data_IF_224309773702
#
_entry.id   IF_224309773702
#
_cell.length_a   1.000
_cell.length_b   1.000
_cell.length_c   1.000
_cell.angle_alpha   90.00
_cell.angle_beta   90.00
_cell.angle_gamma   90.00
#
_symmetry.space_group_name_H-M   'P 1'
#
loop_
_entity.id
_entity.type
_entity.pdbx_description
1 polymer ?
#
# COMPACT_ATOMS: atom_id res chain seq x y z
N UNK A 1 -38.17 0.93 -7.90
CA UNK A 1 -37.65 2.07 -7.88
C UNK A 1 -36.02 2.19 -8.18
N UNK A 2 -35.62 3.35 -9.08
CA UNK A 2 -33.95 3.26 -9.18
C UNK A 2 -33.61 3.75 -7.70
N UNK A 3 -32.28 3.13 -7.37
CA UNK A 3 -31.76 3.08 -6.11
C UNK A 3 -31.57 4.73 -6.20
N UNK A 4 -31.80 5.40 -5.09
CA UNK A 4 -30.91 6.89 -5.04
C UNK A 4 -29.51 6.95 -5.12
N UNK A 5 -28.29 7.55 -5.88
CA UNK A 5 -27.49 7.64 -5.53
C UNK A 5 -26.78 7.59 -3.99
N UNK A 6 -25.56 6.86 -3.85
CA UNK A 6 -25.18 7.15 -3.06
C UNK A 6 -24.60 8.42 -2.56
N UNK A 7 -25.02 9.23 -1.17
CA UNK A 7 -25.22 10.34 -0.90
C UNK A 7 -23.34 10.77 -0.91
N UNK A 8 -22.30 9.79 -0.51
CA UNK A 8 -21.27 9.93 -0.36
C UNK A 8 -20.49 9.75 -1.76
N UNK A 9 -21.20 9.69 -2.95
CA UNK A 9 -20.64 9.67 -4.38
C UNK A 9 -20.49 11.17 -4.89
N UNK A 10 -19.68 11.88 -4.58
CA UNK A 10 -19.53 13.24 -5.14
C UNK A 10 -18.41 13.37 -5.90
N UNK A 11 -18.13 14.07 -6.72
CA UNK A 11 -16.79 14.81 -6.98
C UNK A 11 -15.48 15.54 -6.12
N UNK A 12 -14.63 14.77 -6.23
CA UNK A 12 -13.74 15.61 -5.69
C UNK A 12 -13.60 17.78 -5.82
N UNK A 13 -13.13 18.11 -4.89
CA UNK A 13 -13.47 19.52 -5.34
C UNK A 13 -12.06 20.42 -5.02
N UNK A 14 -10.61 19.71 -4.25
CA UNK A 14 -9.38 19.76 -4.51
C UNK A 14 -8.63 18.29 -4.52
N UNK A 15 -7.28 18.84 -4.75
CA UNK A 15 -5.93 17.81 -4.81
C UNK A 15 -6.12 17.55 -3.16
N UNK A 16 -6.06 18.44 -2.11
CA UNK A 16 -6.21 17.84 -0.56
C UNK A 16 -7.06 16.84 -0.67
N UNK A 17 -8.76 17.14 -1.16
CA UNK A 17 -10.09 16.17 -1.14
C UNK A 17 -9.55 15.17 -1.15
N UNK A 18 -8.82 14.75 -2.39
CA UNK A 18 -8.63 13.43 -2.97
C UNK A 18 -7.56 12.98 -2.45
N UNK A 19 -6.40 13.52 -2.04
CA UNK A 19 -5.30 13.02 -1.43
C UNK A 19 -5.51 12.43 -0.30
N UNK A 20 -7.03 12.95 0.78
CA UNK A 20 -7.45 12.76 1.89
C UNK A 20 -8.43 11.13 1.91
N UNK A 21 -8.78 10.98 0.61
CA UNK A 21 -9.54 9.85 -0.18
C UNK A 21 -8.67 8.81 -0.31
N UNK A 22 -7.40 9.19 -1.09
CA UNK A 22 -6.43 7.95 -1.11
C UNK A 22 -6.04 7.52 0.29
N UNK A 23 -5.57 8.49 1.26
CA UNK A 23 -5.01 8.33 2.75
C UNK A 23 -5.98 7.12 3.67
N UNK A 24 -7.37 7.77 3.29
CA UNK A 24 -8.39 6.86 4.34
C UNK A 24 -8.00 5.50 4.09
N UNK A 25 -8.04 5.23 2.08
CA UNK A 25 -7.99 3.99 1.63
C UNK A 25 -6.93 2.77 2.12
N UNK A 26 -5.60 3.90 2.56
CA UNK A 26 -4.45 3.46 2.58
C UNK A 26 -4.76 3.23 4.28
N UNK A 27 -5.03 3.74 4.88
CA UNK A 27 -5.28 3.60 6.51
C UNK A 27 -6.24 2.56 6.76
N UNK A 28 -7.30 2.10 5.70
CA UNK A 28 -8.18 0.71 6.01
C UNK A 28 -7.77 -0.29 5.77
N UNK A 29 -6.68 -0.13 4.87
CA UNK A 29 -5.79 -1.57 3.63
C UNK A 29 -4.39 -1.35 5.02
N UNK A 30 -3.82 -0.44 5.58
CA UNK A 30 -3.15 -1.03 7.08
C UNK A 30 -3.62 -1.43 7.67
N UNK A 31 -4.73 -0.84 8.59
CA UNK A 31 -5.46 -1.39 9.52
C UNK A 31 -5.41 -2.88 9.20
N UNK A 32 -6.05 -3.39 8.39
CA UNK A 32 -6.46 -4.80 7.79
C UNK A 32 -5.15 -5.37 7.79
N UNK A 33 -3.91 -5.27 7.32
CA UNK A 33 -2.72 -5.94 7.17
C UNK A 33 -2.09 -5.98 8.63
N UNK A 34 -2.12 -5.43 9.46
CA UNK A 34 -1.76 -4.94 10.85
C UNK A 34 -2.58 -5.84 11.87
N UNK A 35 -3.45 -5.66 11.70
CA UNK A 35 -4.97 -6.93 12.11
C UNK A 35 -4.52 -8.49 12.31
N UNK A 36 -4.12 -8.86 10.29
CA UNK A 36 -3.84 -10.21 10.24
C UNK A 36 -2.02 -10.54 11.22
N UNK A 37 -1.62 -9.56 10.35
CA UNK A 37 -0.12 -9.65 10.92
C UNK A 37 0.31 -9.66 12.59
N UNK A 38 -0.69 -9.06 13.18
CA UNK A 38 -0.34 -9.18 14.76
C UNK A 38 -0.82 -11.02 15.12
N UNK A 39 -1.84 -11.13 14.65
CA UNK A 39 -2.59 -12.40 14.70
C UNK A 39 -1.26 -13.90 14.15
N UNK A 40 -0.13 -13.38 13.59
CA UNK A 40 0.80 -14.54 13.57
C UNK A 40 1.54 -14.48 14.44
N UNK A 41 1.72 -13.14 15.21
CA UNK A 41 2.75 -13.13 16.50
C UNK A 41 2.29 -13.59 18.01
N UNK A 42 0.61 -14.01 17.77
CA UNK A 42 -0.30 -14.50 19.15
C UNK A 42 0.26 -15.39 20.09
N UNK A 43 1.52 -16.29 19.66
CA UNK A 43 2.31 -17.38 20.52
C UNK A 43 3.77 -17.34 20.57
N UNK A 44 3.81 -15.78 20.26
CA UNK A 44 5.82 -15.85 20.14
C UNK A 44 5.86 -13.86 20.06
N UNK A 45 5.40 -13.58 21.24
CA UNK A 45 5.35 -11.60 21.31
C UNK A 45 6.19 -11.16 21.66
N UNK A 46 7.72 -12.13 21.66
CA UNK A 46 9.24 -12.17 22.36
C UNK A 46 10.25 -11.94 21.84
N UNK A 47 9.95 -12.00 20.06
CA UNK A 47 11.00 -12.02 19.64
C UNK A 47 10.78 -10.61 18.40
N UNK A 48 11.22 -9.91 18.37
CA UNK A 48 11.60 -8.54 17.10
C UNK A 48 12.85 -8.81 16.88
N UNK A 49 13.08 -9.62 15.66
CA UNK A 49 14.25 -9.09 15.03
C UNK A 49 15.73 -9.74 15.54
N UNK A 50 15.39 -9.97 16.44
CA UNK A 50 17.59 -10.35 16.97
C UNK A 50 18.06 -11.69 16.95
N UNK A 51 16.76 -12.72 16.86
CA UNK A 51 17.22 -13.89 16.54
C UNK A 51 16.07 -14.92 15.80
N UNK A 52 16.26 -15.55 14.77
CA UNK A 52 15.16 -16.14 14.63
C UNK A 52 15.01 -17.79 15.04
N UNK A 53 14.00 -18.15 15.58
CA UNK A 53 13.89 -18.98 16.28
C UNK A 53 13.58 -20.29 15.86
N UNK A 54 13.80 -21.60 16.12
CA UNK A 54 13.72 -22.66 15.28
C UNK A 54 12.25 -22.99 14.96
N UNK A 55 11.15 -22.35 15.63
CA UNK A 55 9.49 -22.14 15.60
C UNK A 55 9.38 -21.32 14.45
N UNK A 56 10.08 -20.21 14.13
CA UNK A 56 9.82 -19.22 13.17
C UNK A 56 10.64 -19.58 12.38
N UNK A 57 11.49 -20.16 12.10
CA UNK A 57 11.84 -21.24 10.90
C UNK A 57 10.96 -21.93 10.22
N UNK A 58 10.04 -23.16 10.84
CA UNK A 58 9.31 -23.67 10.56
C UNK A 58 7.91 -22.91 10.03
N UNK A 59 7.38 -22.38 10.66
CA UNK A 59 6.65 -21.55 10.39
C UNK A 59 6.31 -20.40 8.65
N UNK A 60 8.11 -20.14 8.60
CA UNK A 60 8.45 -19.46 7.78
C UNK A 60 8.18 -20.19 6.32
N UNK A 61 9.05 -21.83 6.43
CA UNK A 61 9.15 -22.97 5.61
C UNK A 61 7.49 -23.76 5.47
N UNK A 62 6.88 -23.59 6.53
CA UNK A 62 4.87 -24.17 6.01
C UNK A 62 4.63 -23.10 5.38
N UNK A 63 5.04 -21.60 5.03
CA UNK A 63 4.14 -20.76 4.46
C UNK A 63 4.23 -21.14 2.99
N UNK A 64 2.98 -20.91 2.37
CA UNK A 64 3.23 -21.14 0.90
C UNK A 64 4.03 -19.90 0.17
N UNK A 65 5.16 -20.29 -0.79
CA UNK A 65 6.07 -19.66 -1.77
C UNK A 65 5.09 -18.12 -2.08
N UNK A 66 6.07 -17.22 -1.75
CA UNK A 66 5.70 -15.96 -2.12
C UNK A 66 4.22 -15.10 -1.29
N UNK A 67 3.53 -16.36 -0.59
CA UNK A 67 2.43 -15.68 -0.06
C UNK A 67 2.95 -14.68 1.32
N UNK A 68 1.99 -13.58 1.73
CA UNK A 68 2.49 -12.44 2.58
C UNK A 68 2.60 -13.06 3.71
N UNK A 69 3.11 -12.75 5.03
CA UNK A 69 3.54 -13.51 5.83
C UNK A 69 1.79 -13.38 7.17
N UNK A 70 1.02 -12.86 6.68
CA UNK A 70 -0.11 -13.21 7.05
C UNK A 70 -1.26 -14.36 6.29
N UNK A 71 -0.92 -14.24 5.43
CA UNK A 71 -1.61 -15.74 4.67
C UNK A 71 -2.13 -16.42 5.15
N UNK A 72 -2.06 -17.72 6.46
CA UNK A 72 -2.47 -18.32 6.44
C UNK A 72 -3.19 -17.85 7.95
N UNK A 73 -3.26 -16.93 8.22
CA UNK A 73 -4.23 -16.08 9.47
C UNK A 73 -5.70 -16.20 8.96
N UNK A 74 -6.40 -17.53 9.88
CA UNK A 74 -7.95 -17.34 9.70
C UNK A 74 -8.70 -16.28 9.96
N UNK A 75 -9.82 -15.83 9.01
CA UNK A 75 -10.37 -14.95 9.09
C UNK A 75 -11.76 -15.13 10.01
N UNK A 76 -11.55 -14.15 10.89
CA UNK A 76 -12.68 -13.94 12.19
C UNK A 76 -13.56 -12.61 11.89
N UNK A 77 -14.50 -12.67 12.65
CA UNK A 77 -15.78 -11.45 12.38
C UNK A 77 -14.79 -9.99 11.83
N UNK A 78 -14.19 -10.27 12.75
CA UNK A 78 -13.47 -8.79 12.66
C UNK A 78 -12.44 -8.54 11.69
N UNK A 79 -11.80 -9.46 11.42
CA UNK A 79 -11.09 -9.24 10.01
C UNK A 79 -11.88 -9.29 9.25
N UNK A 80 -13.21 -9.84 8.97
CA UNK A 80 -14.33 -9.72 7.75
C UNK A 80 -14.73 -8.14 7.48
N UNK A 81 -14.96 -8.05 8.93
CA UNK A 81 -15.02 -6.55 8.36
C UNK A 81 -14.27 -5.23 8.58
N UNK A 82 -12.34 -5.74 8.66
CA UNK A 82 -11.92 -4.46 8.62
C UNK A 82 -11.48 -4.86 6.85
N UNK A 83 -11.77 -6.29 6.44
CA UNK A 83 -11.81 -6.27 4.85
C UNK A 83 -13.08 -5.83 3.90
N UNK A 84 -14.17 -5.84 4.80
CA UNK A 84 -15.36 -5.24 4.24
C UNK A 84 -15.28 -3.59 4.02
N UNK A 85 -14.65 -2.90 5.40
CA UNK A 85 -14.50 -1.70 5.41
C UNK A 85 -13.41 -1.04 3.92
N UNK A 86 -12.13 -2.01 4.03
CA UNK A 86 -11.34 -1.78 3.05
C UNK A 86 -12.06 -1.71 1.86
N UNK A 87 -12.94 -2.66 0.95
CA UNK A 87 -13.77 -2.94 0.37
C UNK A 87 -14.72 -1.48 -0.22
N UNK A 88 -15.15 -1.34 1.00
CA UNK A 88 -16.22 0.21 0.93
C UNK A 88 -15.38 1.29 0.61
N UNK A 89 -14.28 1.53 1.34
CA UNK A 89 -13.72 2.83 0.89
C UNK A 89 -12.99 2.83 -0.68
N UNK A 90 -12.57 1.70 -0.94
CA UNK A 90 -11.93 1.49 -2.35
C UNK A 90 -12.80 1.61 -3.54
N UNK A 91 -14.38 1.25 -3.19
CA UNK A 91 -15.37 1.50 -4.49
C UNK A 91 -15.85 2.56 -3.96
N UNK A 92 -16.21 3.29 -2.57
CA UNK A 92 -16.66 5.04 -2.78
C UNK A 92 -15.40 5.47 -3.72
N UNK A 93 -14.41 5.50 -3.23
CA UNK A 93 -12.77 6.90 -3.81
C UNK A 93 -13.05 6.60 -5.22
N UNK A 94 -12.89 5.46 -5.75
CA UNK A 94 -13.05 5.23 -7.61
C UNK A 94 -14.36 5.14 -7.89
N UNK A 95 -15.35 5.08 -7.11
CA UNK A 95 -16.80 6.13 -7.76
C UNK A 95 -16.90 7.47 -7.52
N UNK A 96 -16.26 8.63 -6.67
CA UNK A 96 -15.31 9.51 -6.58
C UNK A 96 -14.97 9.92 -7.49
N UNK A 97 -13.31 9.18 -8.25
CA UNK A 97 -12.50 9.48 -8.86
C UNK A 97 -13.25 9.74 -10.44
N UNK A 98 -13.77 8.03 -10.30
CA UNK A 98 -15.09 8.66 -12.02
C UNK A 98 -15.85 9.94 -12.05
N UNK A 99 -16.55 9.93 -10.49
CA UNK A 99 -17.18 11.26 -11.01
C UNK A 99 -16.59 12.69 -11.63
N UNK A 100 -15.64 12.63 -11.14
CA UNK A 100 -14.52 13.94 -10.61
C UNK A 100 -14.20 14.04 -12.52
N UNK A 101 -13.31 12.89 -13.41
CA UNK A 101 -12.97 12.79 -14.17
C UNK A 101 -14.14 12.94 -15.09
N UNK A 102 -15.69 12.63 -14.91
CA UNK A 102 -16.63 12.94 -16.03
C UNK A 102 -17.06 14.28 -16.11
N UNK A 103 -16.79 15.50 -14.67
CA UNK A 103 -17.34 16.84 -14.75
C UNK A 103 -17.12 17.71 -13.13
N UNK A 104 -15.55 17.00 -12.47
CA UNK A 104 -15.33 17.90 -11.71
C UNK A 104 -14.17 18.58 -11.73
N UNK A 105 -13.49 19.52 -10.86
CA UNK A 105 -12.67 20.31 -11.38
C UNK A 105 -11.46 19.60 -11.78
N UNK A 106 -10.63 19.97 -12.68
CA UNK A 106 -9.41 19.79 -12.85
C UNK A 106 -8.18 19.52 -11.80
N UNK A 107 -8.25 17.92 -11.77
CA UNK A 107 -7.07 17.80 -10.52
C UNK A 107 -6.00 17.32 -10.88
N UNK A 108 -4.44 17.91 -10.37
CA UNK A 108 -3.32 17.52 -10.24
C UNK A 108 -2.83 15.87 -10.40
N UNK A 109 -3.47 15.12 -9.11
CA UNK A 109 -3.12 13.64 -8.99
C UNK A 109 -3.91 13.08 -9.90
N UNK A 110 -5.64 13.98 -10.84
CA UNK A 110 -6.02 12.70 -11.59
C UNK A 110 -5.36 12.82 -12.93
N UNK A 111 -4.72 14.33 -13.20
CA UNK A 111 -4.56 14.42 -14.15
C UNK A 111 -2.81 13.75 -14.42
N UNK A 112 -2.22 13.61 -13.80
CA UNK A 112 -1.01 12.64 -13.49
C UNK A 112 -1.33 11.00 -13.92
N UNK A 113 -2.46 11.06 -13.17
CA UNK A 113 -2.86 9.63 -13.08
C UNK A 113 -3.39 9.19 -14.74
N UNK A 114 -4.12 10.17 -15.49
CA UNK A 114 -3.87 9.99 -16.84
C UNK A 114 -3.08 9.93 -17.99
N UNK A 115 -2.46 10.90 -17.35
CA UNK A 115 -1.56 11.12 -18.07
C UNK A 115 0.16 9.77 -18.60
N UNK A 116 0.03 9.37 -16.98
CA UNK A 116 1.17 8.26 -17.20
C UNK A 116 0.08 6.92 -17.08
N UNK A 117 -0.97 6.82 -16.76
CA UNK A 117 -1.51 5.31 -16.95
C UNK A 117 -1.65 4.81 -15.71
N UNK A 118 -1.34 5.71 -14.57
CA UNK A 118 -1.80 5.27 -13.28
C UNK A 118 -3.06 4.53 -12.87
N UNK A 119 -2.97 3.21 -12.83
CA UNK A 119 -4.49 2.55 -11.86
C UNK A 119 -4.66 2.64 -10.72
N UNK A 120 -5.57 2.59 -9.85
CA UNK A 120 -5.79 2.21 -8.72
C UNK A 120 -4.69 1.92 -7.69
N UNK A 121 -3.92 1.26 -8.17
CA UNK A 121 -2.88 0.54 -7.37
C UNK A 121 -1.63 1.81 -7.51
N UNK A 122 -1.51 1.62 -8.85
CA UNK A 122 -0.27 2.98 -9.01
C UNK A 122 -0.46 3.75 -7.96
N UNK A 123 -1.87 4.63 -7.73
CA UNK A 123 -1.69 5.95 -6.61
C UNK A 123 -2.01 5.38 -5.47
N UNK A 124 -2.92 3.91 -5.09
CA UNK A 124 -2.43 3.56 -3.35
C UNK A 124 -0.94 3.08 -3.07
N UNK A 125 0.07 2.95 -4.03
CA UNK A 125 1.64 2.97 -4.02
C UNK A 125 2.28 4.52 -3.88
N UNK A 126 1.61 5.27 -4.45
CA UNK A 126 2.18 6.24 -4.58
C UNK A 126 2.07 6.89 -3.62
N UNK A 127 0.83 6.97 -2.66
CA UNK A 127 0.32 7.41 -1.69
C UNK A 127 1.02 6.68 -0.39
N UNK A 128 0.93 5.27 -0.23
CA UNK A 128 2.54 4.76 0.49
C UNK A 128 3.51 5.71 0.89
N UNK A 129 4.18 5.24 -0.34
CA UNK A 129 5.34 6.57 -0.67
C UNK A 129 5.73 7.71 0.24
N UNK A 130 4.80 8.23 -0.26
CA UNK A 130 4.51 10.53 0.77
C UNK A 130 3.62 9.55 1.95
N UNK A 131 3.19 9.35 2.54
CA UNK A 131 2.32 8.99 3.47
C UNK A 131 3.49 9.60 4.77
N UNK A 132 4.33 9.06 4.98
CA UNK A 132 5.32 9.74 5.63
C UNK A 132 6.03 10.46 5.77
N UNK A 133 5.80 11.40 4.69
CA UNK A 133 6.53 12.80 4.77
C UNK A 133 5.02 13.86 4.81
N UNK A 134 3.55 13.32 4.60
CA UNK A 134 2.90 13.91 5.39
C UNK A 134 2.44 13.80 6.84
N UNK A 135 2.71 12.34 7.29
CA UNK A 135 2.20 12.50 8.79
C UNK A 135 3.14 11.28 9.45
N UNK A 136 4.01 11.45 10.04
CA UNK A 136 5.28 10.91 10.50
C UNK A 136 4.94 9.54 11.24
N UNK A 137 3.63 9.10 11.55
CA UNK A 137 2.80 8.06 12.58
C UNK A 137 3.06 6.82 11.29
N UNK A 138 3.32 7.12 9.92
CA UNK A 138 3.22 6.26 9.00
C UNK A 138 4.58 5.91 8.65
N UNK A 139 5.58 6.50 9.67
CA UNK A 139 6.86 5.92 9.38
C UNK A 139 6.97 4.81 10.58
N UNK A 140 6.11 4.78 11.31
CA UNK A 140 6.30 3.73 12.75
C UNK A 140 4.91 2.75 12.43
N UNK A 141 4.39 2.71 11.42
CA UNK A 141 3.54 1.66 11.11
C UNK A 141 4.22 0.91 10.40
N UNK A 142 5.07 1.87 9.02
CA UNK A 142 5.76 1.36 8.25
C UNK A 142 7.04 0.50 9.10
N UNK A 143 7.86 0.92 9.74
CA UNK A 143 8.84 0.08 10.14
C UNK A 143 7.92 -1.25 10.84
N UNK A 144 7.03 -0.76 12.07
CA UNK A 144 6.57 -2.30 12.48
C UNK A 144 6.02 -3.62 11.80
N UNK A 145 5.97 -2.78 10.40
CA UNK A 145 5.23 -3.52 9.00
C UNK A 145 6.45 -4.41 8.68
N UNK A 146 7.74 -3.81 8.64
CA UNK A 146 9.26 -4.18 8.47
C UNK A 146 9.86 -4.93 9.02
N UNK A 147 8.92 -5.40 10.97
CA UNK A 147 9.49 -5.72 11.97
C UNK A 147 11.32 -5.14 11.68
N UNK A 148 10.86 -3.79 11.53
CA UNK A 148 12.13 -3.15 11.45
C UNK A 148 12.34 -1.31 11.77
N UNK A 149 11.84 -1.18 13.25
CA UNK A 149 11.82 0.30 13.59
C UNK A 149 12.90 1.21 12.47
N UNK A 150 13.98 0.88 12.10
CA UNK A 150 14.88 1.75 11.19
C UNK A 150 14.65 2.20 9.69
N UNK A 151 13.42 1.01 9.55
CA UNK A 151 12.82 1.29 7.86
C UNK A 151 11.53 2.23 7.92
N UNK A 152 11.53 3.37 8.03
CA UNK A 152 10.66 3.92 8.33
C UNK A 152 9.87 4.60 6.54
N UNK A 153 10.52 4.01 5.59
CA UNK A 153 10.00 4.24 4.08
C UNK A 153 9.20 3.05 3.24
N UNK A 154 8.27 2.74 2.64
CA UNK A 154 8.01 1.45 2.22
C UNK A 154 9.11 0.69 0.93
N UNK A 155 9.35 -0.38 1.20
CA UNK A 155 10.57 -1.13 0.17
C UNK A 155 9.19 -1.82 -0.98
N UNK A 156 9.78 -2.15 -1.67
CA UNK A 156 9.30 -2.88 -3.25
C UNK A 156 8.55 -4.39 -2.32
N UNK A 157 9.58 -5.17 -1.43
CA UNK A 157 8.74 -6.24 -0.82
C UNK A 157 7.62 -5.95 0.10
N UNK A 158 7.22 -5.08 1.19
CA UNK A 158 6.51 -4.44 1.66
C UNK A 158 5.21 -4.22 0.69
N UNK A 159 5.36 -3.46 -0.48
CA UNK A 159 4.37 -2.67 -1.31
C UNK A 159 3.50 -4.02 -1.83
N UNK A 160 5.02 -5.11 -1.78
CA UNK A 160 4.03 -6.02 -2.30
C UNK A 160 3.07 -7.39 -1.64
N UNK A 161 3.71 -7.11 -0.31
CA UNK A 161 2.98 -8.26 0.80
C UNK A 161 1.56 -7.62 0.94
N UNK A 162 1.38 -6.31 1.37
CA UNK A 162 0.27 -5.66 1.05
C UNK A 162 -0.68 -5.62 -0.09
N UNK A 163 -0.25 -5.97 -1.34
CA UNK A 163 -0.85 -6.33 -2.19
C UNK A 163 -1.07 -7.18 -3.30
N UNK A 164 -0.48 -7.95 -3.05
CA UNK A 164 -0.21 -9.58 -3.42
C UNK A 164 -0.92 -10.54 -2.34
N UNK A 165 -1.93 -11.25 -2.84
CA UNK A 165 -2.72 -12.46 -2.13
C UNK A 165 -1.87 -13.93 -2.66
N UNK A 166 -0.93 -14.25 -3.89
CA UNK A 166 -0.28 -15.34 -4.49
C UNK A 166 0.91 -15.02 -5.12
N UNK A 167 1.43 -16.03 -5.60
CA UNK A 167 2.78 -16.00 -6.68
C UNK A 167 2.57 -15.82 -7.74
N UNK A 168 0.93 -15.40 -8.53
CA UNK A 168 1.08 -14.63 -9.57
C UNK A 168 0.98 -13.05 -9.30
N UNK A 169 -0.21 -12.77 -8.61
CA UNK A 169 -0.05 -11.45 -7.84
C UNK A 169 1.45 -10.64 -7.67
N UNK A 170 2.30 -11.51 -6.88
CA UNK A 170 3.60 -10.58 -6.43
C UNK A 170 4.12 -10.94 -7.44
N UNK A 171 4.59 -11.40 -8.80
CA UNK A 171 5.28 -11.19 -9.74
C UNK A 171 5.05 -10.14 -10.61
N UNK A 172 3.50 -10.21 -11.01
CA UNK A 172 2.80 -9.01 -11.34
C UNK A 172 2.88 -7.75 -11.00
N UNK A 173 3.05 -7.65 -10.00
CA UNK A 173 2.92 -6.38 -8.65
C UNK A 173 4.61 -5.98 -8.85
N UNK A 174 5.45 -7.29 -8.80
CA UNK A 174 6.69 -6.55 -8.82
C UNK A 174 7.06 -6.25 -10.40
N UNK A 175 6.53 -6.11 -11.18
CA UNK A 175 6.92 -6.53 -12.98
C UNK A 175 6.20 -4.94 -13.23
N UNK A 176 5.73 -4.76 -12.20
CA UNK A 176 4.69 -3.10 -12.55
C UNK A 176 5.74 -2.07 -11.27
N UNK A 177 6.14 -2.62 -10.45
CA UNK A 177 7.08 -1.57 -9.81
C UNK A 177 8.42 -1.93 -10.05
N UNK A 178 9.03 -2.70 -10.90
CA UNK A 178 10.29 -2.52 -11.02
C UNK A 178 10.84 -3.11 -12.56
N UNK A 179 9.67 -2.37 -13.59
CA UNK A 179 9.69 -2.98 -14.74
C UNK A 179 10.16 -1.55 -15.23
N UNK A 180 10.94 -1.76 -16.64
CA UNK A 180 11.82 -0.10 -17.69
C UNK A 180 10.74 0.57 -17.67
N UNK A 181 9.46 0.24 -17.65
CA UNK A 181 8.00 1.37 -17.82
C UNK A 181 7.03 1.03 -16.86
N UNK A 182 7.81 1.42 -15.72
CA UNK A 182 6.93 1.23 -14.42
C UNK A 182 6.16 2.58 -14.31
N UNK A 183 5.08 2.82 -14.43
CA UNK A 183 4.40 4.01 -14.83
C UNK A 183 4.71 5.26 -13.48
N UNK A 184 5.08 4.37 -12.73
CA UNK A 184 5.46 5.59 -11.34
C UNK A 184 6.82 6.11 -11.22
N UNK A 185 7.80 4.98 -11.73
CA UNK A 185 8.94 5.43 -12.29
C UNK A 185 8.96 6.43 -13.15
N UNK A 186 8.81 5.74 -14.61
CA UNK A 186 8.86 6.92 -15.65
C UNK A 186 7.67 8.12 -15.53
N UNK A 187 6.95 8.25 -14.88
CA UNK A 187 6.32 9.13 -14.48
C UNK A 187 7.03 10.44 -13.38
N UNK A 188 8.40 9.76 -12.99
CA UNK A 188 9.08 10.35 -12.06
C UNK A 188 8.41 10.79 -10.89
N UNK A 189 7.53 9.88 -10.64
CA UNK A 189 6.97 10.28 -9.29
C UNK A 189 7.53 9.72 -8.30
N UNK A 190 8.14 8.23 -8.19
CA UNK A 190 8.81 7.58 -7.54
C UNK A 190 10.18 7.47 -7.85
N UNK A 191 10.92 7.35 -7.25
CA UNK A 191 12.56 6.44 -7.15
C UNK A 191 12.93 5.45 -6.10
N UNK A 192 13.16 4.29 -6.84
CA UNK A 192 13.75 3.41 -6.45
C UNK A 192 15.14 3.42 -5.57
N UNK A 193 15.61 3.25 -4.30
CA UNK A 193 16.92 3.35 -3.87
C UNK A 193 17.27 1.98 -3.02
N UNK A 194 18.27 1.62 -3.74
CA UNK A 194 18.81 0.52 -3.41
C UNK A 194 19.41 0.20 -1.92
N UNK A 195 19.50 -0.59 -1.10
CA UNK A 195 19.43 -0.75 0.15
C UNK A 195 20.97 -0.58 0.10
N UNK A 196 21.89 0.26 1.11
CA UNK A 196 23.01 0.06 1.01
C UNK A 196 23.83 -0.87 1.99
N UNK A 197 23.05 -1.79 2.69
CA UNK A 197 23.43 -2.99 3.26
C UNK A 197 23.23 -3.86 2.49
N UNK A 198 22.21 -4.18 1.39
CA UNK A 198 22.04 -5.24 0.42
C UNK A 198 21.58 -4.85 -0.96
N UNK A 199 22.60 -4.19 -1.68
CA UNK A 199 22.53 -3.68 -3.31
C UNK A 199 21.70 -4.01 -4.09
N UNK A 200 21.86 -5.61 -3.74
CA UNK A 200 21.03 -6.61 -4.58
C UNK A 200 19.47 -7.53 -4.43
N UNK A 201 19.39 -6.61 -3.28
CA UNK A 201 17.90 -7.37 -2.98
C UNK A 201 17.11 -6.18 -3.60
N UNK A 202 16.03 -6.72 -4.71
CA UNK A 202 15.05 -5.79 -5.23
C UNK A 202 13.76 -5.97 -4.47
N UNK A 203 13.49 -6.66 -3.68
CA UNK A 203 12.33 -6.00 -2.30
C UNK A 203 12.97 -5.72 -1.53
N UNK A 204 14.50 -5.26 -0.95
CA UNK A 204 14.73 -4.27 -0.20
C UNK A 204 15.03 -2.95 -0.54
N UNK A 205 14.59 -2.52 -1.91
CA UNK A 205 15.08 -1.37 -2.62
C UNK A 205 13.56 -0.29 -1.72
N UNK A 206 14.33 0.75 -1.51
CA UNK A 206 13.28 1.70 -0.96
C UNK A 206 12.59 2.49 -1.85
N UNK A 207 11.43 2.84 -1.93
CA UNK A 207 10.51 3.57 -2.60
C UNK A 207 10.38 5.06 -2.16
N UNK A 208 11.02 5.95 -2.84
CA UNK A 208 10.88 7.36 -2.55
C UNK A 208 10.30 8.29 -3.21
N UNK A 209 9.52 8.94 -2.89
CA UNK A 209 8.51 9.97 -3.59
C UNK A 209 9.87 10.98 -3.94
N UNK A 210 9.65 11.47 -5.49
CA UNK A 210 10.98 12.04 -5.97
C UNK A 210 10.64 13.68 -5.17
N UNK A 211 11.84 14.53 -5.20
CA UNK A 211 11.79 15.87 -4.23
C UNK A 211 10.82 16.36 -5.45
N UNK A 212 9.83 17.45 -4.59
CA UNK A 212 9.20 18.15 -5.18
C UNK A 212 7.48 17.55 -5.47
N UNK A 213 7.45 16.01 -5.40
CA UNK A 213 5.71 15.59 -5.72
C UNK A 213 5.48 16.43 -4.88
N UNK A 214 5.42 16.07 -3.60
CA UNK A 214 4.47 16.78 -2.69
C UNK A 214 3.86 18.28 -2.67
N UNK A 215 5.26 19.14 -3.28
CA UNK A 215 4.60 19.92 -3.55
C UNK A 215 4.28 20.92 -4.12
N UNK A 216 4.10 19.64 -5.15
CA UNK A 216 3.52 19.64 -6.56
C UNK A 216 1.82 19.53 -6.64
N UNK A 217 1.45 18.31 -5.27
CA UNK A 217 0.30 17.51 -5.12
C UNK A 217 -0.49 19.40 -4.00
#
# INVERSE_FOLDING_TARGET
MPELPDPRCRVYESDAEILAGELERLDALLRLRVAQLRRTFVDDPAYHGVVVSDREVDALLDRGVAAPPWASVAIDDELAALADAFADRSELHEARVALTLAGGPPLRLLGLAAGCGLGALDRLVLTLAIAPALDLRYERVIGWLHDDASRRRPSVGLVVDLLAADLGDRLACQAELLGEDAPLLAAGALELLDDPDHPSSPLRRTLRPRPGVIAWL
#
